data_IF_078797619205
#
_entry.id   IF_078797619205
#
_cell.length_a   1.000
_cell.length_b   1.000
_cell.length_c   1.000
_cell.angle_alpha   90.00
_cell.angle_beta   90.00
_cell.angle_gamma   90.00
#
_symmetry.space_group_name_H-M   'P 1'
#
loop_
_entity.id
_entity.type
_entity.pdbx_description
1 polymer ?
#
# COMPACT_ATOMS: atom_id res chain seq x y z
N UNK A 1 -21.90 -18.86 7.44
CA UNK A 1 -20.71 -17.91 8.11
C UNK A 1 -20.00 -17.62 7.26
N UNK A 2 -19.48 -16.07 8.18
CA UNK A 2 -18.84 -15.36 6.59
C UNK A 2 -17.75 -15.48 7.70
N UNK A 3 -16.42 -15.82 6.46
CA UNK A 3 -14.84 -16.02 6.87
C UNK A 3 -14.77 -15.30 7.56
N UNK A 4 -13.97 -15.51 8.98
CA UNK A 4 -13.69 -13.78 9.39
C UNK A 4 -12.44 -13.28 8.44
N UNK A 5 -12.63 -11.99 8.53
CA UNK A 5 -11.69 -11.05 7.53
C UNK A 5 -10.01 -11.51 7.76
N UNK A 6 -9.54 -11.81 7.02
CA UNK A 6 -7.70 -11.87 7.29
C UNK A 6 -7.05 -10.71 7.43
N UNK A 7 -6.20 -10.82 7.89
CA UNK A 7 -5.33 -9.27 7.88
C UNK A 7 -5.25 -8.82 6.58
N UNK A 8 -4.70 -9.46 5.46
CA UNK A 8 -5.15 -9.46 4.09
C UNK A 8 -5.68 -8.68 3.49
N UNK A 9 -7.43 -8.97 4.10
CA UNK A 9 -8.24 -8.86 3.47
C UNK A 9 -8.68 -7.43 4.11
N UNK A 10 -8.36 -7.20 5.23
CA UNK A 10 -8.03 -5.73 5.73
C UNK A 10 -7.23 -5.18 5.27
N UNK A 11 -6.26 -5.49 5.08
CA UNK A 11 -5.08 -4.10 4.36
C UNK A 11 -5.56 -3.71 3.21
N UNK A 12 -6.23 -4.37 2.54
CA UNK A 12 -7.00 -3.88 1.05
C UNK A 12 -8.21 -3.46 0.79
N UNK A 13 -8.74 -3.66 2.24
CA UNK A 13 -10.39 -2.72 2.22
C UNK A 13 -9.64 -1.32 3.05
N UNK A 14 -8.34 -0.99 3.65
CA UNK A 14 -7.78 -0.08 4.33
C UNK A 14 -7.31 0.99 2.83
N UNK A 15 -6.78 0.13 1.88
CA UNK A 15 -5.88 0.81 0.37
C UNK A 15 -7.47 1.29 -0.02
N UNK A 16 -8.36 0.78 0.05
CA UNK A 16 -9.90 1.02 -1.05
C UNK A 16 -10.19 2.30 -0.11
N UNK A 17 -10.62 2.41 1.11
CA UNK A 17 -10.71 3.25 1.41
C UNK A 17 -10.20 4.87 1.34
N UNK A 18 -8.51 4.24 1.24
CA UNK A 18 -7.43 5.56 1.20
C UNK A 18 -8.21 5.78 -0.33
N UNK A 19 -7.76 4.85 -1.17
CA UNK A 19 -8.02 5.30 -2.51
C UNK A 19 -9.27 6.51 -2.53
N UNK A 20 -10.61 6.19 -2.05
CA UNK A 20 -11.54 6.83 -2.11
C UNK A 20 -11.37 7.88 -1.66
N UNK A 21 -10.59 8.45 -0.30
CA UNK A 21 -10.57 9.65 0.12
C UNK A 21 -9.96 10.68 -0.88
N UNK A 22 -8.63 10.09 -1.40
CA UNK A 22 -7.40 10.88 -2.25
C UNK A 22 -8.20 10.92 -3.78
N UNK A 23 -9.16 10.37 -3.77
CA UNK A 23 -9.83 10.58 -5.48
C UNK A 23 -11.19 11.29 -5.41
N UNK A 24 -11.64 11.62 -3.67
CA UNK A 24 -12.51 12.99 -3.09
C UNK A 24 -11.88 14.17 -3.36
N UNK A 25 -12.63 14.72 -4.57
CA UNK A 25 -12.28 16.35 -4.70
C UNK A 25 -12.47 17.59 -3.95
N UNK A 26 -11.31 17.85 -3.22
CA UNK A 26 -11.04 18.90 -1.75
C UNK A 26 -11.83 19.99 -2.61
N UNK A 27 -13.23 20.66 -1.46
CA UNK A 27 -13.60 21.87 -2.15
C UNK A 27 -13.42 23.20 -1.05
N UNK A 28 -13.35 24.40 -1.22
CA UNK A 28 -13.07 25.16 -0.62
C UNK A 28 -13.23 25.19 1.33
N UNK A 29 -12.27 25.01 1.88
CA UNK A 29 -12.83 25.49 3.24
C UNK A 29 -12.81 23.65 4.33
N UNK A 30 -12.38 22.86 2.81
CA UNK A 30 -12.82 21.44 3.86
C UNK A 30 -11.34 20.50 3.50
N UNK A 31 -10.31 21.63 3.72
CA UNK A 31 -9.25 21.20 3.64
C UNK A 31 -8.32 20.13 4.78
N UNK A 32 -9.18 20.89 6.13
CA UNK A 32 -8.51 19.95 7.20
C UNK A 32 -9.50 18.88 7.48
N UNK A 33 -11.01 19.23 7.26
CA UNK A 33 -11.75 17.69 7.16
C UNK A 33 -10.96 16.57 6.60
N UNK A 34 -10.82 17.18 5.14
CA UNK A 34 -10.04 15.89 4.02
C UNK A 34 -8.70 15.52 4.84
N UNK A 35 -7.74 16.26 5.24
CA UNK A 35 -6.64 15.73 5.91
C UNK A 35 -6.85 15.19 7.07
N UNK A 36 -7.74 15.24 7.82
CA UNK A 36 -8.00 14.29 8.82
C UNK A 36 -8.97 12.75 8.70
N UNK A 37 -9.61 12.75 7.17
CA UNK A 37 -10.22 11.77 6.90
C UNK A 37 -8.70 10.75 5.97
N UNK A 38 -7.91 11.88 5.56
CA UNK A 38 -6.88 10.85 5.02
C UNK A 38 -6.03 10.43 6.14
N UNK A 39 -5.65 11.06 7.36
CA UNK A 39 -4.75 10.97 8.62
C UNK A 39 -5.54 9.13 8.92
N UNK A 40 -6.64 9.40 8.85
CA UNK A 40 -7.50 8.07 9.91
C UNK A 40 -7.57 7.05 8.55
N UNK A 41 -7.68 7.14 7.40
CA UNK A 41 -7.00 6.44 6.46
C UNK A 41 -6.13 5.42 6.11
N UNK A 42 -4.91 6.30 6.61
CA UNK A 42 -3.40 6.35 6.72
C UNK A 42 -2.75 5.37 8.02
N UNK A 43 -3.61 5.88 8.96
CA UNK A 43 -3.46 5.14 10.09
C UNK A 43 -4.12 3.65 9.57
N UNK A 44 -5.13 3.31 9.60
CA UNK A 44 -5.98 1.91 9.02
C UNK A 44 -4.68 1.00 8.26
N UNK A 45 -4.42 1.83 7.15
CA UNK A 45 -3.27 1.21 6.15
C UNK A 45 -2.04 1.02 6.46
N UNK A 46 -1.28 1.96 8.02
CA UNK A 46 -0.09 1.41 8.51
C UNK A 46 -0.14 0.21 9.33
N UNK A 47 -1.74 -0.03 10.39
CA UNK A 47 -1.73 -0.68 11.32
C UNK A 47 -1.81 -2.06 10.77
N UNK A 48 -2.33 -2.11 9.58
CA UNK A 48 -2.72 -3.61 9.14
C UNK A 48 -1.79 -4.07 8.30
N UNK A 49 -0.81 -3.12 7.53
CA UNK A 49 0.74 -3.09 7.20
C UNK A 49 1.47 -4.05 7.86
N UNK A 50 2.30 -3.16 8.99
CA UNK A 50 2.96 -3.37 9.72
C UNK A 50 2.43 -4.73 10.68
N UNK A 51 1.04 -5.01 11.08
CA UNK A 51 0.23 -5.98 11.58
C UNK A 51 0.33 -7.56 10.87
N UNK A 52 0.74 -7.47 9.50
CA UNK A 52 0.58 -9.00 9.03
C UNK A 52 1.07 -8.76 7.64
N UNK A 53 0.69 -8.11 6.97
CA UNK A 53 0.96 -8.02 5.51
C UNK A 53 2.46 -7.89 5.00
N UNK A 54 3.07 -7.59 5.74
CA UNK A 54 5.04 -7.14 5.25
C UNK A 54 5.19 -8.78 5.82
N UNK A 55 4.85 -8.94 7.04
CA UNK A 55 5.17 -10.37 7.38
C UNK A 55 4.55 -11.85 6.69
N UNK A 56 3.26 -11.91 6.43
CA UNK A 56 3.03 -12.66 5.56
C UNK A 56 3.41 -12.58 4.03
N UNK A 57 4.47 -11.36 3.51
CA UNK A 57 4.59 -11.60 2.29
C UNK A 57 6.37 -11.96 2.51
N UNK A 58 6.95 -11.70 3.36
CA UNK A 58 8.04 -12.32 3.32
C UNK A 58 7.80 -13.78 3.94
N UNK A 59 6.87 -14.69 4.73
CA UNK A 59 6.80 -15.86 4.76
C UNK A 59 6.74 -16.84 3.37
N UNK A 60 5.65 -16.00 2.59
CA UNK A 60 5.75 -16.62 1.10
C UNK A 60 6.55 -16.55 0.36
N UNK A 61 7.13 -15.53 0.42
CA UNK A 61 8.18 -15.42 -0.18
C UNK A 61 9.47 -16.60 -0.21
N UNK A 62 9.51 -17.14 1.38
CA UNK A 62 10.50 -18.24 1.94
C UNK A 62 10.04 -19.37 1.03
N UNK A 63 8.79 -19.51 1.18
CA UNK A 63 7.78 -20.68 0.59
C UNK A 63 8.07 -21.04 -0.89
N UNK A 64 8.11 -19.72 -1.53
CA UNK A 64 8.25 -20.11 -3.26
C UNK A 64 9.85 -20.58 -3.57
N UNK A 65 10.40 -19.86 -2.53
CA UNK A 65 11.85 -20.13 -2.80
C UNK A 65 11.97 -22.01 -2.44
N UNK A 66 11.73 -22.16 -1.42
CA UNK A 66 11.66 -23.79 -0.85
C UNK A 66 11.04 -24.75 -1.73
N UNK A 67 9.70 -24.37 -2.61
CA UNK A 67 9.02 -25.48 -3.19
C UNK A 67 9.73 -25.27 -4.74
N UNK A 68 10.50 -24.43 -5.63
CA UNK A 68 11.10 -24.06 -6.42
C UNK A 68 11.76 -22.86 -6.54
N UNK A 69 13.12 -23.43 -6.82
CA UNK A 69 14.61 -22.40 -6.62
C UNK A 69 14.40 -21.77 -7.78
N UNK A 70 14.38 -22.27 -9.14
CA UNK A 70 13.94 -21.52 -10.65
C UNK A 70 13.20 -20.54 -10.16
N UNK A 71 12.27 -20.31 -9.77
CA UNK A 71 12.12 -18.87 -9.11
C UNK A 71 12.42 -18.21 -8.52
N UNK A 72 13.73 -18.24 -8.02
CA UNK A 72 14.65 -17.71 -6.88
C UNK A 72 14.88 -15.82 -7.42
N UNK A 73 14.67 -15.56 -8.76
CA UNK A 73 15.23 -13.71 -9.73
C UNK A 73 14.03 -13.72 -9.73
N UNK A 74 12.73 -14.68 -9.32
CA UNK A 74 11.29 -13.54 -9.45
C UNK A 74 11.35 -13.59 -7.97
N UNK A 75 11.59 -13.97 -7.11
CA UNK A 75 11.59 -13.26 -5.62
C UNK A 75 12.20 -12.28 -5.33
N UNK A 76 13.60 -12.17 -5.78
CA UNK A 76 14.57 -11.24 -5.89
C UNK A 76 13.96 -9.90 -6.07
N UNK A 77 12.70 -9.64 -7.37
CA UNK A 77 12.43 -9.05 -8.07
C UNK A 77 11.10 -8.39 -7.32
N UNK A 78 10.81 -9.47 -6.10
CA UNK A 78 9.81 -9.34 -5.52
C UNK A 78 9.85 -8.43 -3.74
N UNK A 79 11.24 -8.59 -3.96
CA UNK A 79 11.97 -7.98 -3.05
C UNK A 79 12.04 -6.61 -3.26
N UNK A 80 12.77 -6.50 -4.35
CA UNK A 80 13.01 -5.20 -4.85
C UNK A 80 11.76 -4.18 -4.61
N UNK A 81 10.90 -4.61 -5.18
CA UNK A 81 8.81 -4.04 -4.99
C UNK A 81 9.00 -4.04 -3.59
N UNK A 82 8.76 -5.43 -2.95
CA UNK A 82 8.57 -4.83 -1.45
C UNK A 82 9.43 -3.33 -0.75
N UNK A 83 10.58 -3.38 -1.46
CA UNK A 83 11.36 -2.33 -0.58
C UNK A 83 10.72 -0.82 -1.08
N UNK A 84 10.15 -0.84 -1.99
CA UNK A 84 9.53 0.54 -3.25
C UNK A 84 8.66 0.79 -2.56
N UNK A 85 7.30 -0.49 -2.00
CA UNK A 85 6.32 -0.04 -1.50
C UNK A 85 6.55 0.52 -0.04
N UNK A 86 8.23 0.01 0.85
CA UNK A 86 8.68 0.84 2.23
C UNK A 86 8.43 2.46 1.95
N UNK A 87 9.35 2.53 0.24
CA UNK A 87 9.68 4.02 0.77
C UNK A 87 8.59 4.78 0.29
N UNK A 88 7.93 4.05 -0.52
CA UNK A 88 6.47 4.94 -0.92
C UNK A 88 5.98 5.45 0.06
N UNK A 89 5.84 4.67 1.13
CA UNK A 89 4.99 4.42 2.67
C UNK A 89 5.52 5.63 3.23
N UNK A 90 7.17 5.29 3.62
CA UNK A 90 7.55 6.36 4.36
C UNK A 90 7.78 7.97 3.60
N UNK A 91 7.78 7.71 2.43
CA UNK A 91 7.79 8.96 1.68
C UNK A 91 6.29 9.69 1.87
N UNK A 92 5.22 9.20 1.56
CA UNK A 92 3.60 9.82 1.95
C UNK A 92 3.15 9.49 3.03
N UNK A 93 3.70 9.15 4.14
CA UNK A 93 3.52 9.90 5.82
C UNK A 93 4.67 11.48 6.00
N UNK A 94 5.28 10.90 5.86
CA UNK A 94 6.11 12.56 5.85
C UNK A 94 5.39 13.69 5.18
N UNK A 95 5.22 13.16 3.69
CA UNK A 95 4.18 14.04 2.97
C UNK A 95 2.87 14.70 3.70
N UNK A 96 2.01 13.52 3.74
CA UNK A 96 1.17 14.21 4.54
C UNK A 96 1.14 14.58 6.05
N UNK A 97 2.25 14.28 6.88
CA UNK A 97 2.43 14.89 7.99
C UNK A 97 2.72 16.53 7.61
N UNK A 98 3.65 16.99 6.90
CA UNK A 98 4.03 18.45 6.69
C UNK A 98 3.57 19.00 5.62
N UNK A 99 1.98 18.36 5.46
CA UNK A 99 0.98 19.03 4.87
C UNK A 99 -0.17 19.21 5.80
N UNK A 100 -0.29 18.50 6.73
CA UNK A 100 -1.00 18.27 7.72
C UNK A 100 -0.67 19.95 9.06
N UNK A 101 1.05 19.70 9.16
CA UNK A 101 1.28 21.22 9.92
C UNK A 101 1.10 22.49 9.40
N UNK A 102 0.65 22.52 8.27
CA UNK A 102 0.64 23.91 7.39
C UNK A 102 -0.58 23.78 6.62
N UNK A 103 -1.67 22.94 7.60
CA UNK A 103 -3.10 22.93 6.62
C UNK A 103 -3.97 24.41 7.22
N UNK A 104 -3.23 25.06 8.50
CA UNK A 104 -4.24 25.97 8.56
C UNK A 104 -3.20 27.60 8.26
N UNK A 105 -2.26 27.16 7.95
CA UNK A 105 -1.69 28.27 7.02
C UNK A 105 -2.41 29.49 6.08
N UNK A 106 -2.79 30.50 5.90
CA UNK A 106 -3.02 31.44 5.41
C UNK A 106 -3.28 31.61 3.68
N UNK A 107 -4.87 31.48 3.07
CA UNK A 107 -5.04 31.69 1.67
C UNK A 107 -3.95 31.96 0.90
N UNK A 108 -2.64 32.77 1.48
CA UNK A 108 -1.60 33.56 0.49
C UNK A 108 -0.94 32.81 -0.21
N UNK A 109 -0.49 31.46 -0.11
CA UNK A 109 -0.01 30.88 -0.57
C UNK A 109 -1.03 29.14 -1.33
N UNK A 110 -1.61 29.52 -1.84
CA UNK A 110 -3.07 28.85 -2.63
C UNK A 110 -2.18 27.94 -3.52
N UNK A 111 -1.30 28.48 -4.54
CA UNK A 111 -0.77 27.62 -5.54
C UNK A 111 0.11 26.83 -5.38
N UNK A 112 1.01 26.96 -3.97
CA UNK A 112 1.86 26.03 -3.33
C UNK A 112 1.16 25.03 -2.57
N UNK A 113 0.16 25.50 -1.66
CA UNK A 113 -0.63 24.45 -0.86
C UNK A 113 -1.36 23.21 -1.97
N UNK A 114 -1.95 23.51 -3.35
CA UNK A 114 -2.68 22.67 -4.04
C UNK A 114 -1.26 21.75 -4.97
N UNK A 115 -0.13 22.65 -4.96
CA UNK A 115 0.75 21.49 -5.54
C UNK A 115 1.47 20.43 -4.35
N UNK A 116 1.38 20.61 -3.09
CA UNK A 116 1.70 19.53 -2.02
C UNK A 116 0.57 18.91 -2.09
N UNK A 117 -1.12 19.50 -1.89
CA UNK A 117 -1.95 18.33 -2.03
C UNK A 117 -1.73 17.53 -3.23
N UNK A 118 -1.75 18.07 -4.53
CA UNK A 118 -1.22 16.81 -5.53
C UNK A 118 -0.55 16.04 -5.94
N UNK A 119 0.66 16.13 -5.01
CA UNK A 119 2.00 15.56 -4.91
C UNK A 119 1.80 14.63 -3.27
N UNK A 120 0.64 14.88 -2.83
CA UNK A 120 0.18 13.48 -1.85
C UNK A 120 -0.14 12.40 -2.10
N UNK A 121 -1.76 13.13 -2.82
CA UNK A 121 -2.57 12.51 -4.17
C UNK A 121 -1.72 11.37 -4.82
N UNK A 122 -0.94 12.37 -5.43
CA UNK A 122 -0.05 11.52 -6.57
C UNK A 122 0.49 10.18 -6.28
N UNK A 123 1.34 10.44 -4.65
CA UNK A 123 2.11 9.37 -4.04
C UNK A 123 1.52 8.67 -3.66
N UNK A 124 -0.03 8.79 -2.35
CA UNK A 124 -0.67 8.13 -2.09
C UNK A 124 -0.77 6.85 -3.14
N UNK A 125 -1.56 7.50 -4.14
CA UNK A 125 -2.45 6.25 -4.87
C UNK A 125 -1.62 5.66 -5.83
N UNK A 126 0.20 6.15 -6.02
CA UNK A 126 1.31 5.23 -6.61
C UNK A 126 1.28 4.19 -5.64
N UNK A 127 1.22 4.54 -4.15
CA UNK A 127 1.45 3.88 -3.04
C UNK A 127 0.41 2.18 -3.10
N UNK A 128 -1.03 2.73 -2.97
CA UNK A 128 -2.08 1.86 -2.80
C UNK A 128 -1.98 1.12 -4.63
N UNK A 129 -1.38 1.33 -5.77
CA UNK A 129 -1.57 0.66 -7.05
C UNK A 129 -0.33 -0.16 -6.77
N UNK A 130 1.32 -0.06 -6.50
CA UNK A 130 1.96 -0.82 -5.80
C UNK A 130 1.94 -1.85 -5.07
N UNK A 131 1.38 -1.05 -3.99
CA UNK A 131 0.88 -2.35 -3.03
C UNK A 131 -0.17 -3.52 -3.28
N UNK A 132 -1.36 -3.16 -3.80
CA UNK A 132 -2.09 -3.79 -4.77
C UNK A 132 -1.59 -5.11 -6.01
N UNK A 133 -0.29 -4.73 -7.02
CA UNK A 133 0.41 -5.06 -7.75
C UNK A 133 1.10 -5.95 -7.08
N UNK A 134 1.93 -5.75 -5.94
CA UNK A 134 2.73 -6.60 -5.44
C UNK A 134 2.19 -7.86 -4.16
N UNK A 135 1.00 -7.26 -3.56
CA UNK A 135 -0.41 -8.30 -3.16
C UNK A 135 -0.61 -9.39 -4.50
N UNK A 136 -1.24 -9.46 -5.56
CA UNK A 136 -1.42 -9.84 -7.02
C UNK A 136 -0.47 -11.21 -6.83
N UNK A 137 1.07 -10.50 -7.63
CA UNK A 137 2.07 -10.97 -7.80
C UNK A 137 2.43 -11.81 -6.58
N UNK A 138 2.75 -11.57 -5.61
CA UNK A 138 2.85 -12.61 -4.78
C UNK A 138 1.85 -13.44 -4.29
N UNK A 139 0.97 -13.75 -4.76
CA UNK A 139 -0.45 -14.52 -4.57
C UNK A 139 0.06 -15.63 -5.49
N UNK A 140 0.31 -15.20 -7.32
CA UNK A 140 0.45 -15.96 -8.35
C UNK A 140 1.60 -16.42 -8.24
N UNK A 141 2.83 -16.02 -7.64
CA UNK A 141 4.02 -17.22 -7.78
C UNK A 141 4.03 -17.91 -6.64
N UNK A 142 3.48 -17.62 -5.45
CA UNK A 142 3.02 -19.03 -4.40
C UNK A 142 2.53 -19.98 -5.06
N UNK A 143 0.57 -19.50 -5.54
CA UNK A 143 0.28 -20.71 -6.39
C UNK A 143 0.99 -21.39 -7.28
N UNK A 144 1.99 -20.88 -8.24
CA UNK A 144 2.24 -21.38 -9.36
C UNK A 144 3.47 -22.08 -9.06
N UNK A 145 4.23 -21.52 -8.04
CA UNK A 145 5.47 -22.68 -7.00
C UNK A 145 4.46 -24.28 -6.50
N UNK A 146 3.63 -24.01 -5.75
CA UNK A 146 2.86 -25.38 -5.21
C UNK A 146 2.11 -26.20 -6.01
N UNK A 147 2.09 -25.30 -7.93
CA UNK A 147 1.36 -26.07 -9.04
C UNK A 147 2.40 -26.93 -9.52
N UNK A 148 3.45 -26.15 -9.46
CA UNK A 148 4.94 -27.09 -10.07
C UNK A 148 5.16 -28.23 -9.34
N UNK A 149 5.27 -28.45 -8.03
CA UNK A 149 5.46 -29.65 -7.33
C UNK A 149 4.77 -30.71 -7.81
N UNK A 150 3.58 -30.09 -7.65
CA UNK A 150 2.86 -31.31 -8.11
C UNK A 150 2.43 -32.02 -9.78
N UNK A 151 3.48 -31.28 -10.52
CA UNK A 151 3.40 -31.56 -11.70
C UNK A 151 4.28 -32.57 -12.46
N UNK A 152 5.09 -33.19 -11.53
CA UNK A 152 5.80 -34.93 -11.78
C UNK A 152 5.22 -35.66 -11.51
N UNK A 153 4.12 -36.19 -11.93
CA UNK A 153 3.77 -37.62 -11.75
C UNK A 153 2.91 -38.13 -12.92
N UNK A 154 3.46 -38.12 -14.55
CA UNK A 154 3.34 -38.72 -15.59
C UNK A 154 4.77 -39.89 -15.30
#
# INVERSE_FOLDING_TARGET
MKRPDTPIDMFLIALARLEEVLETPIVPGELVDWLHEVTSCWELVETHYLAGFRDRHRQMLREIVKQDLGLLVRVEHLRGNAQRIEHGRDTFTRLLGALAVHADETLENQPEIDRRIKRLIDRGLGFVIEARKQEKAVLTWHLEAFQRDRGIAD
#
